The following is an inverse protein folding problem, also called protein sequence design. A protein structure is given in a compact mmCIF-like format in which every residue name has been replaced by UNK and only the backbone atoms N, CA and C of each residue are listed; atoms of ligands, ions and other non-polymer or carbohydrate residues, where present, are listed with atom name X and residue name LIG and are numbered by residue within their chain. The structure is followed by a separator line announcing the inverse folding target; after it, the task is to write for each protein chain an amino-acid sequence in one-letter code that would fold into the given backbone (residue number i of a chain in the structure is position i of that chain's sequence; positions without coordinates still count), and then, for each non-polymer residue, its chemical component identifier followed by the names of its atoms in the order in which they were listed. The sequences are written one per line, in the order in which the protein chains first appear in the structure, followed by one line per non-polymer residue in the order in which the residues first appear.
data_IF_520720633671
#
_entry.id   IF_520720633671
#
_cell.length_a   1.000
_cell.length_b   1.000
_cell.length_c   1.000
_cell.angle_alpha   90.00
_cell.angle_beta   90.00
_cell.angle_gamma   90.00
#
_symmetry.space_group_name_H-M   'P 1'
#
loop_
_entity.id
_entity.type
_entity.pdbx_description
1 polymer ?
#
# COMPACT_ATOMS: atom_id res chain seq x y z
N UNK A 1 25.75 -36.88 27.51
CA UNK A 1 25.16 -36.01 28.18
C UNK A 1 25.40 -34.48 27.60
N UNK A 2 27.04 -34.44 27.97
CA UNK A 2 27.33 -32.85 27.44
C UNK A 2 27.28 -32.66 25.83
N UNK A 3 26.99 -34.02 24.45
CA UNK A 3 26.39 -33.27 23.50
C UNK A 3 25.04 -32.64 22.96
N UNK A 4 24.22 -33.45 24.10
CA UNK A 4 22.97 -32.80 24.27
C UNK A 4 22.61 -31.34 24.83
N UNK A 5 23.47 -31.06 26.05
CA UNK A 5 23.09 -30.05 26.13
C UNK A 5 23.93 -29.02 25.49
N UNK A 6 25.09 -29.06 24.68
CA UNK A 6 25.28 -28.31 23.31
C UNK A 6 24.02 -28.04 22.12
N UNK A 7 23.50 -28.97 22.25
CA UNK A 7 22.28 -29.29 20.67
C UNK A 7 21.22 -28.23 21.65
N UNK A 8 20.64 -28.37 22.38
CA UNK A 8 19.79 -27.83 23.29
C UNK A 8 20.12 -25.90 23.63
N UNK A 9 21.34 -25.58 23.84
CA UNK A 9 21.39 -24.31 24.00
C UNK A 9 21.71 -23.77 22.78
N UNK A 10 22.11 -24.31 21.58
CA UNK A 10 22.03 -23.96 20.35
C UNK A 10 20.91 -23.61 20.10
N UNK A 11 19.93 -24.54 20.24
CA UNK A 11 18.40 -24.70 19.74
C UNK A 11 17.67 -22.94 20.58
N UNK A 12 17.91 -22.99 21.74
CA UNK A 12 17.58 -21.82 22.60
C UNK A 12 18.20 -20.60 21.94
N UNK A 13 19.11 -20.35 21.14
CA UNK A 13 20.20 -19.43 20.99
C UNK A 13 19.25 -19.23 19.70
N UNK A 14 18.79 -20.31 18.68
CA UNK A 14 18.29 -19.82 17.52
C UNK A 14 16.88 -19.09 17.77
N UNK A 15 15.86 -19.66 18.81
CA UNK A 15 14.81 -19.14 19.12
C UNK A 15 14.84 -17.63 19.67
N UNK A 16 15.72 -17.24 20.49
CA UNK A 16 16.14 -16.00 20.88
C UNK A 16 16.76 -15.10 19.84
N UNK A 17 17.46 -15.59 18.94
CA UNK A 17 18.08 -14.79 17.54
C UNK A 17 16.18 -14.65 16.81
N UNK A 18 15.47 -15.31 16.40
CA UNK A 18 14.16 -15.05 15.68
C UNK A 18 13.75 -14.10 16.08
N UNK A 19 13.54 -14.15 17.72
CA UNK A 19 13.07 -13.25 18.55
C UNK A 19 13.73 -11.47 18.74
N UNK A 20 14.13 -11.67 18.22
CA UNK A 20 15.14 -10.24 18.43
C UNK A 20 14.93 -9.77 16.83
N UNK A 21 14.68 -10.64 15.89
CA UNK A 21 14.76 -9.93 13.99
C UNK A 21 12.99 -9.20 14.55
N UNK A 22 12.17 -9.84 15.05
CA UNK A 22 10.67 -9.51 14.89
C UNK A 22 10.16 -8.54 15.90
N UNK A 23 11.14 -7.95 16.68
CA UNK A 23 11.02 -6.65 17.53
C UNK A 23 11.01 -5.07 16.99
N UNK A 24 11.45 -5.23 15.63
CA UNK A 24 11.31 -3.72 15.31
C UNK A 24 9.91 -3.61 14.52
N UNK A 25 9.27 -3.13 15.21
CA UNK A 25 7.35 -3.05 15.42
C UNK A 25 7.40 -2.73 13.37
N UNK A 26 7.36 -3.48 12.35
CA UNK A 26 6.65 -3.72 10.94
C UNK A 26 5.16 -3.60 10.78
N UNK A 27 4.90 -3.67 11.98
CA UNK A 27 2.77 -3.62 11.43
C UNK A 27 2.43 -2.59 11.96
N UNK A 28 1.32 -2.20 11.07
CA UNK A 28 0.78 -1.16 10.70
C UNK A 28 0.11 -0.92 11.73
N UNK A 29 -0.40 0.18 13.02
CA UNK A 29 -1.30 0.26 13.80
C UNK A 29 -2.82 -0.13 12.60
N UNK A 30 -4.24 -0.70 12.65
CA UNK A 30 -5.45 -1.30 12.33
C UNK A 30 -6.13 -0.16 11.89
N UNK A 31 -6.23 0.95 12.71
CA UNK A 31 -6.64 2.18 12.05
C UNK A 31 -6.07 3.03 11.19
N UNK A 32 -5.13 3.36 11.40
CA UNK A 32 -3.94 4.03 10.43
C UNK A 32 -4.61 3.14 8.97
N UNK A 33 -4.12 1.54 9.51
CA UNK A 33 -3.91 0.96 7.88
C UNK A 33 -5.32 0.48 7.17
N UNK A 34 -6.52 1.06 8.27
CA UNK A 34 -7.57 0.88 7.44
C UNK A 34 -8.21 2.46 6.43
N UNK A 35 -7.55 3.54 7.34
CA UNK A 35 -7.61 5.10 6.96
C UNK A 35 -6.96 5.02 5.79
N UNK A 36 -5.75 4.27 5.63
CA UNK A 36 -4.99 4.57 4.57
C UNK A 36 -5.52 3.46 3.01
N UNK A 37 -6.32 2.32 3.74
CA UNK A 37 -6.77 1.50 2.43
C UNK A 37 -7.65 2.65 2.03
N UNK A 38 -9.05 3.16 2.77
CA UNK A 38 -10.07 4.07 2.20
C UNK A 38 -9.78 5.00 2.03
N UNK A 39 -8.30 6.01 1.84
CA UNK A 39 -7.69 6.68 1.31
C UNK A 39 -7.68 6.01 -0.21
N UNK A 40 -6.54 5.13 -0.33
CA UNK A 40 -6.09 4.19 -1.23
C UNK A 40 -7.78 4.13 -2.64
N UNK A 41 -8.74 3.68 -1.68
CA UNK A 41 -9.78 3.66 -2.71
C UNK A 41 -10.48 4.75 -3.24
N UNK A 42 -10.15 5.66 -2.24
CA UNK A 42 -10.61 7.25 -2.74
C UNK A 42 -10.03 7.84 -3.76
N UNK A 43 -8.84 7.91 -3.85
CA UNK A 43 -7.74 8.28 -4.75
C UNK A 43 -7.99 6.84 -5.86
N UNK A 44 -8.21 5.96 -6.48
CA UNK A 44 -8.54 5.41 -7.33
C UNK A 44 -9.96 5.49 -7.73
N UNK A 45 -11.49 5.84 -6.98
CA UNK A 45 -12.30 6.38 -7.65
C UNK A 45 -12.42 7.93 -7.99
N UNK A 46 -11.35 8.41 -7.85
CA UNK A 46 -11.08 9.91 -8.05
C UNK A 46 -10.69 9.97 -9.64
N UNK A 47 -9.49 9.00 -9.71
CA UNK A 47 -8.93 8.65 -10.94
C UNK A 47 -9.77 8.43 -11.71
N UNK A 48 -10.95 7.42 -11.66
CA UNK A 48 -11.74 6.92 -12.82
C UNK A 48 -12.84 8.04 -13.31
N UNK A 49 -13.39 8.68 -12.03
CA UNK A 49 -13.59 9.94 -12.23
C UNK A 49 -13.16 11.31 -13.35
N UNK A 50 -11.88 11.30 -13.04
CA UNK A 50 -11.36 12.18 -13.76
C UNK A 50 -11.75 11.03 -15.55
N UNK A 51 -10.86 10.36 -15.34
CA UNK A 51 -11.02 9.14 -16.99
C UNK A 51 -11.86 9.55 -17.27
N UNK A 52 -13.48 9.50 -17.46
CA UNK A 52 -14.77 9.66 -17.45
C UNK A 52 -14.75 10.94 -17.94
N UNK A 53 -14.51 12.31 -17.32
CA UNK A 53 -14.21 13.66 -17.35
C UNK A 53 -13.54 13.37 -18.94
N UNK A 54 -12.23 13.26 -18.92
CA UNK A 54 -11.07 13.68 -19.58
C UNK A 54 -12.05 12.73 -21.45
N UNK A 55 -13.04 11.40 -21.13
CA UNK A 55 -13.13 10.99 -22.49
C UNK A 55 -14.18 12.10 -22.77
N UNK A 56 -14.79 12.42 -21.67
CA UNK A 56 -16.41 13.28 -21.70
C UNK A 56 -16.10 14.64 -22.79
N UNK A 57 -14.44 15.18 -22.61
CA UNK A 57 -14.37 16.33 -22.99
C UNK A 57 -13.90 16.72 -24.19
N UNK A 58 -12.88 15.01 -24.39
CA UNK A 58 -12.44 14.80 -25.58
C UNK A 58 -13.02 14.43 -26.53
N UNK A 59 -14.21 13.78 -26.95
CA UNK A 59 -15.19 12.95 -27.60
C UNK A 59 -15.96 13.80 -27.30
N UNK A 60 -16.55 14.73 -26.61
CA UNK A 60 -18.07 15.29 -26.86
C UNK A 60 -18.37 16.58 -27.38
N UNK A 61 -17.53 16.98 -26.60
CA UNK A 61 -17.32 18.59 -26.20
C UNK A 61 -15.92 19.43 -27.26
N UNK A 62 -15.40 18.50 -28.19
CA UNK A 62 -13.52 18.75 -28.40
C UNK A 62 -13.15 19.97 -27.87
N UNK A 63 -13.09 19.70 -26.35
CA UNK A 63 -12.15 20.91 -25.61
C UNK A 63 -10.71 19.77 -25.03
N UNK A 64 -9.99 19.87 -25.96
CA UNK A 64 -8.56 19.13 -25.32
C UNK A 64 -8.04 19.16 -24.04
N UNK A 65 -7.68 20.41 -24.30
CA UNK A 65 -7.03 21.25 -22.95
C UNK A 65 -7.62 20.79 -21.56
N UNK A 66 -8.92 20.93 -21.25
CA UNK A 66 -9.75 19.77 -20.49
C UNK A 66 -9.33 18.58 -20.82
N UNK A 67 -9.61 17.51 -21.70
CA UNK A 67 -9.34 16.29 -21.86
C UNK A 67 -7.54 16.32 -21.10
N UNK A 68 -6.63 16.82 -21.29
CA UNK A 68 -5.85 16.89 -21.30
C UNK A 68 -5.25 16.85 -19.56
N UNK A 69 -5.88 17.90 -19.46
CA UNK A 69 -5.92 18.29 -17.88
C UNK A 69 -6.88 16.84 -17.04
N UNK A 70 -7.77 16.67 -17.22
CA UNK A 70 -7.95 15.42 -16.45
C UNK A 70 -7.55 14.26 -16.76
N UNK A 71 -7.10 13.94 -18.08
CA UNK A 71 -6.37 12.61 -18.14
C UNK A 71 -4.93 12.47 -17.05
N UNK A 72 -4.23 13.82 -17.11
CA UNK A 72 -3.31 14.00 -15.59
C UNK A 72 -3.41 13.46 -14.71
N UNK A 73 -4.74 14.90 -13.95
CA UNK A 73 -5.47 14.18 -12.67
C UNK A 73 -5.71 12.95 -12.46
N UNK A 74 -5.99 12.29 -13.74
CA UNK A 74 -6.38 10.64 -13.21
C UNK A 74 -5.25 9.45 -13.37
N UNK A 75 -4.28 10.09 -13.86
CA UNK A 75 -2.49 9.40 -14.09
C UNK A 75 -2.09 10.01 -12.44
N UNK A 76 -2.20 10.92 -11.90
CA UNK A 76 -1.80 11.60 -11.18
C UNK A 76 -2.46 10.94 -9.58
N UNK A 77 -3.87 10.88 -9.34
CA UNK A 77 -4.79 10.30 -8.42
C UNK A 77 -4.55 8.73 -8.43
N UNK A 78 -4.31 7.95 -9.58
CA UNK A 78 -4.05 6.54 -9.70
C UNK A 78 -2.33 6.18 -9.51
N UNK A 79 -1.63 6.89 -9.53
CA UNK A 79 0.15 7.15 -8.65
C UNK A 79 -0.16 7.28 -7.33
N UNK A 80 -0.74 8.08 -6.81
CA UNK A 80 -0.98 8.15 -5.93
C UNK A 80 -1.48 6.79 -5.11
N UNK A 81 -2.32 6.31 -5.48
CA UNK A 81 -3.06 4.74 -4.67
C UNK A 81 -2.36 3.90 -4.84
N UNK A 82 -1.41 4.00 -5.84
CA UNK A 82 -0.77 3.20 -5.66
C UNK A 82 0.48 3.11 -4.86
N UNK A 83 1.34 4.19 -4.77
CA UNK A 83 1.85 4.36 -3.41
C UNK A 83 1.18 4.34 -2.20
N UNK A 84 0.62 4.49 -1.84
CA UNK A 84 -0.68 3.91 -0.73
C UNK A 84 -0.49 2.93 -0.75
N UNK A 85 -0.73 1.94 -1.59
CA UNK A 85 -1.35 0.71 -1.57
C UNK A 85 0.41 -0.25 -1.11
N UNK A 86 1.37 0.50 -1.84
CA UNK A 86 2.87 0.02 -2.14
C UNK A 86 3.08 -0.03 -0.47
N UNK A 87 2.69 1.06 0.25
CA UNK A 87 3.51 1.33 2.03
C UNK A 87 2.52 0.10 2.68
N UNK A 88 1.90 0.08 2.76
CA UNK A 88 0.36 -0.72 3.18
C UNK A 88 1.03 -2.30 3.18
N UNK A 89 1.34 -2.62 1.70
CA UNK A 89 1.95 -3.72 1.64
C UNK A 89 3.41 -3.53 2.54
N UNK A 90 4.24 -2.68 2.06
CA UNK A 90 5.51 -2.95 3.18
C UNK A 90 5.56 -2.86 4.75
N UNK A 91 4.33 -2.54 5.11
CA UNK A 91 4.31 -2.62 6.43
C UNK A 91 3.03 -3.14 7.03
N UNK A 92 2.81 -4.78 6.63
CA UNK A 92 1.77 -5.85 7.08
C UNK A 92 0.65 -5.13 7.16
N UNK A 93 -0.38 -3.76 6.78
CA UNK A 93 -1.04 -3.77 6.44
C UNK A 93 -2.32 -4.04 5.64
N UNK A 94 -3.24 -4.60 6.26
CA UNK A 94 -4.27 -5.14 5.44
C UNK A 94 -4.94 -4.32 4.20
N UNK A 95 -4.81 -4.34 3.06
CA UNK A 95 -5.95 -4.12 2.53
C UNK A 95 -7.27 -4.02 2.86
N UNK A 96 -8.17 -3.13 3.16
CA UNK A 96 -9.60 -3.87 2.96
C UNK A 96 -9.97 -4.10 1.20
N UNK A 97 -10.67 -5.14 1.01
CA UNK A 97 -10.97 -5.02 -0.41
C UNK A 97 -12.62 -4.92 -0.41
#
# INVERSE_FOLDING_TARGET
MQTMMKTMSFITLIILLQSIVRSSSITLNSNVAKCLSDLATQEFSSSYNYLQLSSKFGTTNAYPGFSSLFMKLSDDDSSKAHDIVEFLTLREGNLDR
#
